data_IF_823000852409
#
_entry.id   IF_823000852409
#
_cell.length_a   1.000
_cell.length_b   1.000
_cell.length_c   1.000
_cell.angle_alpha   90.00
_cell.angle_beta   90.00
_cell.angle_gamma   90.00
#
_symmetry.space_group_name_H-M   'P 1'
#
loop_
_entity.id
_entity.type
_entity.pdbx_description
1 polymer ?
#
# COMPACT_ATOMS: atom_id res chain seq x y z
N UNK A 1 -38.75 32.64 -20.04
CA UNK A 1 -38.66 32.12 -18.86
C UNK A 1 -38.70 30.35 -18.91
N UNK A 2 -40.25 30.17 -19.55
CA UNK A 2 -40.15 29.08 -19.61
C UNK A 2 -39.09 28.23 -20.68
N UNK A 3 -38.48 29.11 -22.34
CA UNK A 3 -37.66 28.09 -22.88
C UNK A 3 -36.63 28.42 -22.28
N UNK A 4 -36.08 29.02 -21.35
CA UNK A 4 -34.88 29.58 -20.33
C UNK A 4 -34.50 28.49 -19.36
N UNK A 5 -35.62 27.71 -19.26
CA UNK A 5 -35.81 26.85 -17.94
C UNK A 5 -35.87 25.54 -18.84
N UNK A 6 -35.98 25.74 -19.80
CA UNK A 6 -35.50 23.75 -20.68
C UNK A 6 -34.89 24.39 -20.92
N UNK A 7 -34.19 24.75 -21.54
CA UNK A 7 -32.92 25.00 -22.17
C UNK A 7 -31.53 24.68 -20.76
N UNK A 8 -32.13 25.53 -19.86
CA UNK A 8 -30.89 25.18 -18.70
C UNK A 8 -31.43 23.45 -18.04
N UNK A 9 -32.31 23.28 -18.11
CA UNK A 9 -32.88 21.61 -18.22
C UNK A 9 -31.80 20.86 -18.93
N UNK A 10 -31.82 20.93 -20.14
CA UNK A 10 -30.88 19.94 -21.33
C UNK A 10 -29.65 20.15 -21.20
N UNK A 11 -29.19 21.16 -20.77
CA UNK A 11 -27.41 21.68 -20.47
C UNK A 11 -27.46 20.65 -19.42
N UNK A 12 -27.90 20.97 -18.02
CA UNK A 12 -27.65 20.07 -17.03
C UNK A 12 -27.74 18.70 -17.57
N UNK A 13 -28.81 18.18 -17.99
CA UNK A 13 -29.39 16.45 -18.66
C UNK A 13 -28.00 16.15 -18.74
N UNK A 14 -27.43 16.62 -20.06
CA UNK A 14 -26.01 16.19 -20.73
C UNK A 14 -25.08 16.47 -20.10
N UNK A 15 -24.95 17.15 -18.77
CA UNK A 15 -23.43 17.19 -17.80
C UNK A 15 -23.66 16.47 -16.99
N UNK A 16 -24.52 16.18 -16.43
CA UNK A 16 -25.27 14.87 -15.70
C UNK A 16 -24.87 13.50 -15.75
N UNK A 17 -25.18 13.26 -16.87
CA UNK A 17 -25.08 12.13 -17.98
C UNK A 17 -23.49 11.84 -18.46
N UNK A 18 -22.75 12.99 -18.79
CA UNK A 18 -21.66 12.91 -18.69
C UNK A 18 -20.45 12.51 -17.76
N UNK A 19 -20.63 13.25 -16.93
CA UNK A 19 -20.40 13.20 -15.00
C UNK A 19 -20.32 11.89 -14.33
N UNK A 20 -21.85 10.92 -14.94
CA UNK A 20 -22.23 9.68 -14.53
C UNK A 20 -21.36 8.61 -15.14
N UNK A 21 -21.25 8.11 -16.40
CA UNK A 21 -20.28 8.01 -17.62
C UNK A 21 -18.69 7.88 -17.31
N UNK A 22 -18.93 9.10 -16.76
CA UNK A 22 -17.01 9.87 -17.11
C UNK A 22 -16.90 8.92 -15.39
N UNK A 23 -17.44 9.07 -14.44
CA UNK A 23 -17.49 8.64 -12.82
C UNK A 23 -17.64 6.98 -13.09
N UNK A 24 -17.87 6.59 -13.89
CA UNK A 24 -18.58 4.99 -14.09
C UNK A 24 -16.85 4.31 -14.95
N UNK A 25 -16.74 5.12 -15.47
CA UNK A 25 -14.99 4.74 -16.32
C UNK A 25 -14.12 5.24 -15.48
N UNK A 26 -14.11 5.61 -14.76
CA UNK A 26 -13.08 5.69 -13.31
C UNK A 26 -13.10 4.67 -12.22
N UNK A 27 -14.56 4.43 -11.59
CA UNK A 27 -14.82 3.26 -10.96
C UNK A 27 -14.12 2.08 -11.69
N UNK A 28 -14.15 1.81 -13.15
CA UNK A 28 -13.67 0.28 -14.02
C UNK A 28 -12.13 0.31 -13.67
N UNK A 29 -11.74 1.53 -13.85
CA UNK A 29 -10.12 1.60 -14.21
C UNK A 29 -9.77 1.65 -13.02
N UNK A 30 -10.49 2.09 -11.48
CA UNK A 30 -10.10 1.80 -10.68
C UNK A 30 -10.01 0.50 -10.11
N UNK A 31 -10.97 -0.33 -9.93
CA UNK A 31 -11.15 -1.77 -10.09
C UNK A 31 -10.28 -2.43 -10.67
N UNK A 32 -9.69 -2.06 -11.84
CA UNK A 32 -8.68 -2.83 -12.48
C UNK A 32 -7.51 -2.58 -12.08
N UNK A 33 -7.27 -1.36 -11.47
CA UNK A 33 -5.84 -1.29 -10.44
C UNK A 33 -6.01 -2.03 -9.57
N UNK A 34 -7.08 -1.50 -8.84
CA UNK A 34 -7.06 -2.51 -6.95
C UNK A 34 -6.92 -3.87 -7.54
N UNK A 35 -7.56 -4.72 -8.64
CA UNK A 35 -6.79 -6.43 -8.79
C UNK A 35 -5.47 -6.10 -8.82
N UNK A 36 -5.13 -5.34 -9.59
CA UNK A 36 -3.69 -5.54 -9.67
C UNK A 36 -2.81 -4.81 -8.64
N UNK A 37 -3.29 -4.26 -7.97
CA UNK A 37 -2.78 -4.19 -6.25
C UNK A 37 -2.73 -5.49 -5.73
N UNK A 38 -4.13 -5.71 -5.24
CA UNK A 38 -4.06 -7.10 -4.47
C UNK A 38 -2.64 -8.02 -5.10
N UNK A 39 -2.61 -8.62 -6.71
CA UNK A 39 -1.65 -9.53 -6.97
C UNK A 39 -0.47 -9.16 -6.40
N UNK A 40 -0.41 -7.11 -6.38
CA UNK A 40 1.00 -7.22 -5.77
C UNK A 40 1.43 -7.38 -4.73
N UNK A 41 0.31 -7.20 -3.62
CA UNK A 41 0.30 -7.46 -1.97
C UNK A 41 0.91 -8.48 -1.80
N UNK A 42 0.40 -9.91 -2.71
CA UNK A 42 0.59 -11.31 -2.32
C UNK A 42 1.81 -11.50 -3.14
N UNK A 43 2.66 -10.60 -3.74
CA UNK A 43 3.57 -10.76 -4.53
C UNK A 43 4.63 -10.07 -3.40
N UNK A 44 4.17 -8.89 -2.31
CA UNK A 44 5.07 -8.83 -1.23
C UNK A 44 4.99 -9.80 -0.09
N UNK A 45 3.46 -10.63 0.04
CA UNK A 45 3.91 -10.99 1.18
C UNK A 45 4.47 -12.24 0.23
N UNK A 46 4.61 -12.81 -0.36
CA UNK A 46 5.39 -13.61 -1.02
C UNK A 46 7.14 -13.72 -0.73
N UNK A 47 7.55 -12.22 -1.24
CA UNK A 47 8.88 -11.82 -0.79
C UNK A 47 8.81 -11.33 0.47
N UNK A 48 7.77 -11.45 1.70
CA UNK A 48 7.74 -11.30 3.04
C UNK A 48 8.49 -12.78 3.52
N UNK A 49 7.88 -13.53 2.82
CA UNK A 49 8.13 -14.86 3.41
C UNK A 49 9.64 -15.48 3.12
N UNK A 50 9.80 -15.16 1.59
CA UNK A 50 11.33 -15.88 1.26
C UNK A 50 12.49 -14.62 2.25
N UNK A 51 11.67 -13.12 2.68
CA UNK A 51 12.90 -12.94 3.55
C UNK A 51 12.88 -13.47 4.74
N UNK A 52 11.93 -14.02 4.99
CA UNK A 52 11.33 -14.93 6.76
C UNK A 52 12.31 -15.99 5.96
N UNK A 53 12.11 -16.88 5.36
CA UNK A 53 12.98 -17.71 5.01
C UNK A 53 14.68 -17.65 5.03
N UNK A 54 15.09 -16.28 4.36
CA UNK A 54 16.56 -15.97 4.15
C UNK A 54 17.02 -15.94 5.57
N UNK A 55 16.30 -14.93 6.48
CA UNK A 55 16.15 -14.78 7.44
C UNK A 55 15.95 -16.14 8.73
N UNK A 56 15.80 -17.68 8.48
CA UNK A 56 15.56 -18.53 9.31
C UNK A 56 16.09 -18.73 9.87
N UNK A 57 16.46 -18.65 11.16
CA UNK A 57 16.96 -18.86 12.38
C UNK A 57 17.98 -20.32 12.50
N UNK A 58 17.21 -21.19 11.62
CA UNK A 58 18.30 -22.18 11.52
C UNK A 58 19.66 -22.25 10.32
N UNK A 59 19.35 -21.15 9.70
CA UNK A 59 20.30 -20.98 8.88
C UNK A 59 22.02 -20.69 9.72
N UNK A 60 21.36 -19.33 10.48
CA UNK A 60 22.16 -18.74 11.61
C UNK A 60 22.82 -19.80 12.75
N UNK A 61 21.86 -20.43 12.64
CA UNK A 61 21.93 -21.58 13.98
C UNK A 61 23.13 -22.81 13.79
N UNK A 62 22.90 -22.75 12.32
CA UNK A 62 23.75 -23.98 11.63
C UNK A 62 25.20 -23.24 11.51
N UNK A 63 24.84 -22.37 11.04
CA UNK A 63 26.39 -21.25 10.72
C UNK A 63 27.05 -21.30 11.88
N UNK A 64 26.42 -21.13 12.92
CA UNK A 64 27.42 -21.17 14.59
C UNK A 64 26.91 -22.29 15.00
N UNK A 65 26.50 -23.21 14.88
CA UNK A 65 27.13 -24.85 15.29
C UNK A 65 28.03 -24.98 14.86
N UNK A 66 28.29 -24.99 13.47
CA UNK A 66 29.09 -25.23 12.47
C UNK A 66 30.81 -24.14 13.16
N UNK A 67 31.07 -23.07 13.46
CA UNK A 67 31.57 -22.51 14.00
C UNK A 67 31.87 -22.70 15.34
N UNK A 68 31.47 -23.44 16.24
CA UNK A 68 31.16 -23.73 17.30
C UNK A 68 32.12 -25.54 17.40
N UNK A 69 31.58 -26.07 16.81
CA UNK A 69 32.42 -27.39 16.45
C UNK A 69 34.19 -27.09 15.54
N UNK A 70 33.80 -26.34 14.85
CA UNK A 70 35.42 -25.32 14.35
C UNK A 70 36.30 -25.40 15.27
N UNK A 71 35.90 -24.80 16.52
CA UNK A 71 36.18 -23.83 17.18
C UNK A 71 36.91 -25.16 18.34
N UNK A 72 35.84 -26.17 18.67
CA UNK A 72 36.31 -27.33 20.08
C UNK A 72 37.04 -28.63 19.49
N UNK A 73 37.18 -28.39 17.95
CA UNK A 73 38.16 -29.18 17.05
C UNK A 73 39.34 -28.58 16.69
N UNK A 74 39.78 -27.12 16.79
CA UNK A 74 40.62 -26.49 17.09
C UNK A 74 41.64 -26.27 17.93
N UNK A 75 42.59 -27.11 17.81
CA UNK A 75 43.51 -26.75 19.25
C UNK A 75 44.93 -26.05 19.87
N UNK A 76 44.30 -24.99 18.86
CA UNK A 76 45.55 -24.23 18.75
C UNK A 76 45.21 -22.56 18.52
N UNK A 77 46.54 -21.47 19.60
CA UNK A 77 45.74 -20.54 18.88
C UNK A 77 45.29 -19.72 17.58
N UNK A 78 45.94 -20.12 16.55
CA UNK A 78 45.72 -20.41 14.96
C UNK A 78 44.73 -20.69 14.74
N UNK A 79 44.27 -21.96 14.81
CA UNK A 79 42.86 -22.65 14.45
C UNK A 79 41.66 -21.48 15.37
N UNK A 80 41.90 -20.81 16.78
CA UNK A 80 40.71 -20.40 17.55
C UNK A 80 40.37 -18.68 16.03
N UNK A 81 41.40 -18.26 16.50
CA UNK A 81 41.71 -17.25 15.41
C UNK A 81 41.03 -17.40 14.06
N UNK A 82 41.02 -18.29 13.65
CA UNK A 82 40.75 -19.34 12.02
C UNK A 82 39.36 -19.31 12.18
N UNK A 83 38.81 -20.07 13.44
CA UNK A 83 37.76 -20.39 13.45
C UNK A 83 36.57 -18.96 13.59
N UNK A 84 37.19 -17.91 14.80
CA UNK A 84 36.41 -16.37 14.40
C UNK A 84 36.59 -16.08 13.09
N UNK A 85 37.47 -15.96 12.35
CA UNK A 85 37.74 -14.60 11.49
C UNK A 85 36.56 -15.75 10.46
N UNK A 86 36.50 -17.31 9.81
CA UNK A 86 35.36 -17.89 9.45
C UNK A 86 34.01 -17.55 9.60
N UNK A 87 33.75 -17.33 11.18
CA UNK A 87 32.61 -17.25 11.97
C UNK A 87 32.19 -15.55 11.84
N UNK A 88 33.33 -14.92 11.76
CA UNK A 88 32.68 -13.31 10.98
C UNK A 88 32.60 -13.01 9.98
N UNK A 89 33.20 -13.84 8.62
CA UNK A 89 32.86 -13.91 7.36
C UNK A 89 31.59 -14.34 7.20
N UNK A 90 31.21 -15.28 8.22
CA UNK A 90 29.28 -15.94 7.85
C UNK A 90 28.56 -15.07 8.35
N UNK A 91 28.82 -13.98 9.05
CA UNK A 91 27.96 -12.77 9.87
C UNK A 91 27.51 -11.92 8.86
N UNK A 92 28.79 -11.46 8.15
CA UNK A 92 29.06 -10.36 6.63
C UNK A 92 28.15 -10.99 5.61
N UNK A 93 28.27 -12.15 5.67
CA UNK A 93 27.52 -12.57 4.21
C UNK A 93 25.91 -12.82 4.72
N UNK A 94 25.31 -13.28 5.71
CA UNK A 94 24.74 -13.18 6.04
C UNK A 94 24.09 -11.68 6.27
N UNK A 95 24.56 -10.46 6.74
CA UNK A 95 23.83 -8.92 6.57
C UNK A 95 23.66 -9.16 5.38
N UNK A 96 24.80 -9.22 4.37
CA UNK A 96 24.84 -8.79 2.51
C UNK A 96 23.46 -9.41 2.35
N UNK A 97 23.23 -10.28 2.38
CA UNK A 97 22.02 -11.48 2.09
C UNK A 97 21.00 -10.96 1.90
N UNK A 98 20.63 -9.82 3.65
CA UNK A 98 19.24 -9.35 4.08
C UNK A 98 19.51 -8.35 3.41
N UNK A 99 20.88 -7.39 3.48
CA UNK A 99 20.70 -6.45 2.76
C UNK A 99 19.74 -6.53 1.29
N UNK A 100 20.63 -7.30 0.34
CA UNK A 100 19.73 -7.41 -0.88
C UNK A 100 18.27 -7.65 -1.04
N UNK A 101 17.90 -8.53 0.20
CA UNK A 101 16.22 -8.97 0.06
C UNK A 101 15.69 -7.19 0.76
N UNK A 102 16.45 -6.90 1.75
CA UNK A 102 15.08 -5.49 1.79
C UNK A 102 15.66 -4.84 0.77
N UNK A 103 16.27 -4.39 -0.04
CA UNK A 103 16.54 -3.74 -1.18
C UNK A 103 15.83 -3.97 -2.37
N UNK A 104 15.16 -5.27 -2.97
CA UNK A 104 14.21 -5.89 -3.54
C UNK A 104 12.72 -5.71 -3.22
N UNK A 105 13.00 -6.13 -1.78
CA UNK A 105 11.55 -5.34 -1.10
C UNK A 105 11.02 -4.03 -1.59
N UNK A 106 12.07 -3.10 -0.62
CA UNK A 106 11.92 -1.29 -1.04
C UNK A 106 11.21 -1.27 -2.13
N UNK A 107 12.35 -1.68 -3.49
CA UNK A 107 11.96 -1.31 -4.74
C UNK A 107 10.41 -1.98 -5.18
N UNK A 108 10.21 -2.98 -4.45
CA UNK A 108 8.60 -3.66 -4.96
C UNK A 108 7.92 -2.81 -4.81
N UNK A 109 7.52 -1.98 -3.05
CA UNK A 109 6.96 -1.31 -2.57
C UNK A 109 7.19 0.05 -3.36
N UNK A 110 7.83 0.02 -3.56
CA UNK A 110 8.39 2.00 -4.24
C UNK A 110 7.63 2.22 -5.60
N UNK A 111 7.81 0.59 -6.68
CA UNK A 111 7.26 0.62 -7.73
C UNK A 111 5.38 0.54 -7.75
N UNK A 112 4.66 0.27 -6.26
CA UNK A 112 3.60 -0.43 -6.54
C UNK A 112 2.78 0.91 -5.84
N UNK A 113 3.46 1.81 -5.13
CA UNK A 113 3.13 3.43 -4.97
C UNK A 113 3.34 4.34 -5.56
N UNK A 114 4.52 4.18 -6.95
CA UNK A 114 4.48 5.10 -8.53
C UNK A 114 3.46 4.53 -9.20
N UNK A 115 3.44 3.17 -9.33
CA UNK A 115 1.94 2.53 -10.27
C UNK A 115 0.87 3.20 -9.59
N UNK A 116 0.24 3.29 -8.45
CA UNK A 116 -0.81 3.82 -8.13
C UNK A 116 -1.05 5.12 -8.06
N UNK A 117 0.10 6.23 -8.00
CA UNK A 117 0.26 7.60 -8.18
C UNK A 117 -0.22 7.84 -9.44
N UNK A 118 0.66 6.85 -10.74
CA UNK A 118 0.53 7.33 -11.86
C UNK A 118 -0.69 7.12 -12.50
N UNK A 119 -1.44 5.95 -12.01
CA UNK A 119 -2.89 5.41 -12.58
C UNK A 119 -4.13 5.62 -12.24
N UNK A 120 -4.20 6.98 -10.95
CA UNK A 120 -4.92 7.45 -10.14
C UNK A 120 -4.84 9.01 -9.96
N UNK A 121 -3.67 9.89 -10.13
CA UNK A 121 -3.45 11.21 -9.89
C UNK A 121 -3.53 10.99 -8.27
N UNK A 122 -3.35 10.64 -7.81
CA UNK A 122 -3.39 10.36 -6.03
C UNK A 122 -2.17 10.84 -5.62
N UNK A 123 -2.10 11.97 -4.22
CA UNK A 123 -0.61 11.86 -3.82
C UNK A 123 -0.28 11.28 -3.25
N UNK A 124 0.32 10.36 -3.27
CA UNK A 124 0.63 8.70 -2.31
C UNK A 124 1.86 8.98 -1.82
N UNK A 125 1.70 9.39 -0.53
CA UNK A 125 2.74 9.56 0.65
C UNK A 125 3.90 7.97 1.02
N UNK A 126 4.83 7.98 -0.33
CA UNK A 126 5.84 7.10 0.12
C UNK A 126 5.82 6.41 1.52
N UNK A 127 6.08 5.38 2.04
CA UNK A 127 6.71 4.46 3.44
C UNK A 127 7.84 5.09 3.62
N UNK A 128 8.57 5.38 4.72
CA UNK A 128 9.59 5.50 5.19
C UNK A 128 10.32 3.95 5.07
N UNK A 129 11.74 4.47 4.73
CA UNK A 129 12.47 3.69 3.86
C UNK A 129 13.30 2.94 5.39
N UNK A 130 12.99 1.46 5.17
CA UNK A 130 13.89 0.94 6.50
C UNK A 130 14.98 0.84 5.97
N UNK A 131 16.39 1.25 7.00
CA UNK A 131 17.81 0.70 6.60
C UNK A 131 18.42 0.01 7.40
N UNK A 132 19.44 -0.68 7.17
CA UNK A 132 20.34 -1.84 8.00
C UNK A 132 21.83 -0.86 8.34
N UNK A 133 21.73 0.10 8.16
CA UNK A 133 22.98 1.24 8.59
C UNK A 133 23.33 1.07 10.54
N UNK A 134 22.03 1.18 11.00
CA UNK A 134 22.50 0.75 12.52
C UNK A 134 22.94 -0.51 13.21
N UNK A 135 22.22 -1.72 12.22
CA UNK A 135 22.84 -3.02 12.75
C UNK A 135 23.65 -3.32 11.95
N UNK A 136 24.30 -2.74 10.85
CA UNK A 136 25.97 -3.12 10.16
C UNK A 136 26.99 -2.37 11.06
N UNK A 137 26.65 -1.10 11.65
CA UNK A 137 27.56 -0.94 12.93
C UNK A 137 27.57 -1.80 14.65
N UNK A 138 26.32 -2.24 14.79
CA UNK A 138 26.49 -3.09 15.98
C UNK A 138 27.12 -4.49 15.43
N UNK A 139 27.14 -5.00 14.10
CA UNK A 139 27.63 -6.61 13.76
C UNK A 139 29.24 -5.94 13.85
N UNK A 140 29.66 -4.79 13.36
CA UNK A 140 31.02 -4.78 13.41
C UNK A 140 31.31 -4.75 14.85
N UNK A 141 30.87 -4.12 16.10
CA UNK A 141 31.02 -3.84 17.17
C UNK A 141 31.72 -5.86 17.83
N UNK A 142 30.21 -6.37 17.27
CA UNK A 142 30.72 -7.70 17.53
C UNK A 142 31.68 -8.61 16.99
N UNK A 143 32.09 -8.23 15.84
CA UNK A 143 33.19 -9.01 14.76
C UNK A 143 34.56 -8.85 16.06
N UNK A 144 34.38 -6.76 16.68
CA UNK A 144 35.70 -6.32 16.79
C UNK A 144 35.78 -7.22 18.46
N UNK A 145 34.85 -7.69 18.80
CA UNK A 145 34.61 -7.92 20.20
C UNK A 145 35.09 -9.84 19.77
N UNK A 146 34.45 -10.00 18.78
CA UNK A 146 34.70 -11.57 18.37
C UNK A 146 36.41 -12.04 18.34
N UNK A 147 36.96 -10.63 17.42
CA UNK A 147 38.66 -10.90 16.79
C UNK A 147 39.31 -10.37 18.43
N UNK A 148 38.53 -9.32 19.43
CA UNK A 148 39.73 -9.44 20.51
C UNK A 148 39.82 -10.83 21.12
N UNK A 149 38.79 -11.42 21.36
CA UNK A 149 38.48 -12.75 22.13
C UNK A 149 39.82 -13.83 21.32
N UNK A 150 39.92 -13.52 20.31
CA UNK A 150 40.94 -14.59 19.16
C UNK A 150 42.45 -14.04 19.93
N UNK A 151 42.51 -12.86 20.17
CA UNK A 151 44.14 -11.79 20.71
C UNK A 151 44.55 -11.84 22.01
N UNK A 152 43.35 -11.39 22.97
CA UNK A 152 43.53 -11.48 23.80
C UNK A 152 44.03 -12.61 24.67
N UNK A 153 43.28 -13.97 24.98
CA UNK A 153 43.58 -15.15 25.32
C UNK A 153 45.06 -15.90 24.69
N UNK A 154 45.87 -15.50 25.52
CA UNK A 154 46.88 -16.51 25.55
C UNK A 154 46.44 -18.11 26.42
N UNK A 155 45.89 -19.19 24.99
CA UNK A 155 44.96 -19.93 25.39
C UNK A 155 46.10 -20.95 26.19
N UNK A 156 46.23 -20.76 27.39
CA UNK A 156 46.74 -21.62 28.51
C UNK A 156 46.01 -22.91 28.28
N UNK A 157 46.75 -23.85 27.72
CA UNK A 157 46.86 -25.33 28.03
C UNK A 157 45.59 -26.01 29.02
N UNK A 158 45.22 -25.44 29.60
CA UNK A 158 44.64 -25.89 31.07
C UNK A 158 43.08 -25.17 30.76
N UNK A 159 42.66 -24.29 30.40
CA UNK A 159 41.46 -23.78 30.20
C UNK A 159 40.73 -23.69 28.98
N UNK A 160 40.85 -24.77 27.81
CA UNK A 160 40.34 -24.77 26.16
C UNK A 160 39.25 -24.58 26.02
N UNK A 161 38.40 -25.66 26.92
CA UNK A 161 36.85 -25.76 26.93
C UNK A 161 36.27 -25.00 27.31
N UNK A 162 36.47 -23.93 27.78
CA UNK A 162 36.15 -23.03 28.83
C UNK A 162 35.50 -21.48 27.56
N UNK A 163 37.41 -21.18 27.22
CA UNK A 163 37.14 -20.75 25.99
C UNK A 163 36.27 -20.30 24.95
N UNK A 164 36.20 -21.40 24.22
CA UNK A 164 34.97 -21.74 23.37
C UNK A 164 33.56 -21.63 23.70
N UNK A 165 33.27 -22.21 24.60
CA UNK A 165 31.92 -22.39 25.67
C UNK A 165 31.43 -20.87 26.21
N UNK A 166 32.63 -19.57 26.42
CA UNK A 166 32.20 -18.24 26.57
C UNK A 166 31.98 -17.37 25.35
N UNK A 167 33.01 -17.98 24.35
CA UNK A 167 32.57 -17.20 23.11
C UNK A 167 31.18 -17.31 22.75
N UNK A 168 30.66 -18.62 22.50
CA UNK A 168 29.88 -18.83 22.12
C UNK A 168 28.49 -18.52 23.25
N UNK A 169 28.59 -18.28 24.87
CA UNK A 169 27.35 -17.69 25.26
C UNK A 169 27.61 -16.10 25.18
N UNK A 170 28.63 -15.42 24.84
CA UNK A 170 28.67 -14.34 25.08
C UNK A 170 28.37 -13.46 23.01
N UNK A 171 29.62 -13.80 22.42
CA UNK A 171 29.21 -13.10 20.61
C UNK A 171 28.56 -14.44 20.38
N UNK A 172 28.29 -15.42 20.33
CA UNK A 172 26.84 -15.89 19.77
C UNK A 172 25.88 -15.89 20.19
N UNK A 173 26.22 -15.28 21.17
CA UNK A 173 24.32 -14.80 21.73
C UNK A 173 23.99 -13.46 21.07
N UNK A 174 24.92 -12.32 21.38
CA UNK A 174 24.76 -10.70 20.89
C UNK A 174 24.41 -11.06 19.00
N UNK A 175 25.27 -12.15 18.55
CA UNK A 175 24.88 -12.36 17.26
C UNK A 175 23.10 -12.95 16.82
N UNK A 176 23.23 -13.48 17.86
CA UNK A 176 21.44 -14.50 17.54
C UNK A 176 20.81 -13.11 18.04
N UNK A 177 20.73 -12.16 19.01
CA UNK A 177 19.98 -11.41 19.48
C UNK A 177 19.99 -9.90 18.21
N UNK A 178 20.95 -9.82 17.90
CA UNK A 178 20.80 -8.95 16.59
C UNK A 178 19.86 -9.47 15.53
N UNK A 179 20.63 -10.43 15.46
CA UNK A 179 19.73 -11.08 13.78
C UNK A 179 18.05 -11.12 13.87
N UNK A 180 17.84 -11.73 15.35
CA UNK A 180 16.36 -11.61 15.71
C UNK A 180 15.73 -10.48 15.66
N UNK A 181 16.76 -9.50 16.36
CA UNK A 181 15.79 -7.88 16.41
C UNK A 181 15.72 -7.48 14.67
N UNK A 182 16.35 -7.61 13.50
CA UNK A 182 16.59 -7.40 12.28
C UNK A 182 15.28 -8.27 12.26
N UNK A 183 15.04 -9.16 12.41
CA UNK A 183 14.35 -10.29 11.77
C UNK A 183 12.85 -9.40 11.91
N UNK A 184 12.59 -8.80 13.57
CA UNK A 184 11.26 -8.74 14.06
C UNK A 184 11.29 -7.08 13.13
N UNK A 185 12.38 -6.17 13.50
CA UNK A 185 12.02 -5.29 12.38
C UNK A 185 11.76 -4.94 11.22
N UNK A 186 12.15 -5.97 10.58
CA UNK A 186 12.09 -5.96 8.96
C UNK A 186 10.64 -6.67 8.48
N UNK A 187 10.62 -7.91 9.63
CA UNK A 187 8.82 -8.56 9.55
C UNK A 187 7.86 -7.47 9.34
N UNK A 188 8.26 -6.19 10.75
CA UNK A 188 7.00 -5.30 11.31
C UNK A 188 7.21 -4.23 9.94
N UNK A 189 8.29 -3.71 9.46
CA UNK A 189 8.17 -2.86 8.12
C UNK A 189 7.75 -3.32 7.28
N UNK A 190 7.66 -4.86 6.42
CA UNK A 190 6.98 -5.25 5.32
C UNK A 190 5.91 -4.99 5.15
N UNK A 191 4.94 -5.20 6.76
CA UNK A 191 3.67 -5.52 7.35
C UNK A 191 3.28 -4.46 7.20
N UNK A 192 3.55 -3.62 7.59
CA UNK A 192 2.91 -1.99 8.06
C UNK A 192 3.21 -1.09 6.35
N UNK A 193 4.52 -1.31 5.80
CA UNK A 193 4.60 -0.49 4.30
C UNK A 193 3.31 0.13 3.59
N UNK A 194 2.23 -1.47 3.39
CA UNK A 194 1.38 -1.10 2.44
C UNK A 194 0.27 -0.38 3.01
N UNK A 195 0.25 -0.84 4.75
CA UNK A 195 -1.39 -0.14 4.93
C UNK A 195 -1.96 0.95 4.84
N UNK A 196 -0.93 1.98 4.88
CA UNK A 196 -1.34 3.49 3.80
C UNK A 196 -2.31 3.75 3.48
N UNK A 197 -1.65 2.57 1.59
CA UNK A 197 -1.80 2.51 0.49
C UNK A 197 -3.70 1.99 0.53
N UNK A 198 -3.76 1.03 1.33
CA UNK A 198 -4.86 -0.03 1.14
C UNK A 198 -5.28 0.72 1.91
N UNK A 199 -5.51 1.91 2.91
CA UNK A 199 -6.32 2.77 3.72
C UNK A 199 -7.04 3.69 2.41
N UNK A 200 -6.24 4.29 1.69
CA UNK A 200 -6.40 5.07 0.65
C UNK A 200 -7.23 4.64 -0.54
N UNK A 201 -6.99 3.34 -0.69
CA UNK A 201 -7.85 2.67 -1.77
C UNK A 201 -9.08 2.41 -1.23
N UNK A 202 -9.18 1.94 -0.31
CA UNK A 202 -10.41 1.93 0.37
C UNK A 202 -11.77 3.19 0.50
N UNK A 203 -11.01 4.57 0.89
CA UNK A 203 -11.47 5.70 1.04
C UNK A 203 -11.42 6.09 -0.07
N UNK A 204 -11.07 6.16 -1.25
CA UNK A 204 -11.23 6.31 -3.11
C UNK A 204 -11.82 5.74 -3.36
N UNK A 205 -12.10 4.18 -3.05
CA UNK A 205 -13.49 3.73 -3.90
C UNK A 205 -14.58 3.69 -3.05
N UNK A 206 -14.73 4.02 -1.72
CA UNK A 206 -15.80 4.58 -0.81
C UNK A 206 -16.16 6.04 -1.59
N UNK A 207 -15.72 7.10 -1.92
CA UNK A 207 -15.42 8.04 -2.53
C UNK A 207 -16.40 8.00 -4.29
N UNK A 208 -15.76 7.20 -4.71
CA UNK A 208 -16.03 6.82 -6.16
C UNK A 208 -17.67 6.52 -6.08
N UNK A 209 -17.83 5.47 -5.35
CA UNK A 209 -19.42 4.99 -5.01
C UNK A 209 -20.00 5.84 -4.73
N UNK A 210 -20.23 6.41 -3.85
CA UNK A 210 -20.83 7.56 -3.17
C UNK A 210 -21.33 8.60 -4.19
N UNK A 211 -20.12 9.14 -5.45
CA UNK A 211 -20.03 9.54 -6.12
C UNK A 211 -21.17 9.16 -7.22
N UNK A 212 -21.16 7.90 -7.65
CA UNK A 212 -21.76 7.20 -8.52
C UNK A 212 -23.25 7.60 -7.69
N UNK A 213 -23.62 7.06 -6.80
CA UNK A 213 -24.73 7.21 -6.23
C UNK A 213 -25.77 8.54 -6.13
N UNK A 214 -24.99 9.63 -5.46
CA UNK A 214 -25.30 11.04 -5.73
C UNK A 214 -26.03 11.10 -7.21
N UNK A 215 -24.98 10.47 -8.13
CA UNK A 215 -25.59 11.30 -9.65
C UNK A 215 -26.94 10.91 -10.24
N UNK A 216 -26.66 9.31 -9.64
CA UNK A 216 -28.35 8.21 -10.38
C UNK A 216 -29.41 9.14 -9.78
N UNK A 217 -28.61 9.67 -8.29
CA UNK A 217 -30.41 10.38 -7.55
C UNK A 217 -30.39 11.92 -8.01
N UNK A 218 -29.40 12.45 -8.65
CA UNK A 218 -29.54 13.56 -9.17
C UNK A 218 -30.19 13.61 -10.29
N UNK A 219 -29.64 12.38 -11.29
CA UNK A 219 -30.53 11.96 -12.81
C UNK A 219 -32.11 11.67 -12.27
N UNK A 220 -32.30 11.00 -11.29
CA UNK A 220 -33.82 10.67 -10.80
C UNK A 220 -34.60 11.96 -10.70
N UNK A 221 -34.36 12.57 -9.91
CA UNK A 221 -34.56 13.86 -9.41
C UNK A 221 -34.41 14.65 -10.79
N UNK A 222 -34.14 14.94 -11.47
CA UNK A 222 -34.45 15.24 -12.93
C UNK A 222 -35.35 14.86 -13.75
N UNK A 223 -35.09 13.53 -14.26
CA UNK A 223 -36.26 13.30 -14.90
C UNK A 223 -37.53 13.28 -13.79
N UNK A 224 -37.69 13.40 -13.15
CA UNK A 224 -39.04 13.84 -11.66
C UNK A 224 -39.97 15.13 -12.35
N UNK A 225 -38.70 16.30 -12.12
CA UNK A 225 -38.59 17.97 -12.75
C UNK A 225 -38.56 17.72 -13.96
N UNK A 226 -39.05 17.18 -15.06
CA UNK A 226 -39.07 17.45 -16.60
C UNK A 226 -40.36 16.86 -16.94
N UNK A 227 -41.02 15.59 -16.32
CA UNK A 227 -42.31 14.97 -16.15
C UNK A 227 -43.27 16.65 -15.61
N UNK A 228 -43.02 16.63 -14.26
CA UNK A 228 -43.73 18.17 -13.71
C UNK A 228 -43.73 19.08 -14.81
N UNK A 229 -42.91 19.34 -15.22
CA UNK A 229 -42.87 20.88 -16.32
C UNK A 229 -43.39 20.66 -17.32
N UNK A 230 -43.19 19.33 -18.16
CA UNK A 230 -44.27 18.93 -18.95
C UNK A 230 -45.62 19.20 -18.85
N UNK A 231 -45.87 18.09 -17.46
CA UNK A 231 -47.50 18.46 -17.06
C UNK A 231 -48.01 19.88 -16.76
N UNK A 232 -47.25 20.75 -16.69
CA UNK A 232 -47.35 22.42 -15.92
C UNK A 232 -47.44 22.72 -17.41
N UNK A 233 -46.93 22.76 -18.09
CA UNK A 233 -47.04 23.10 -19.77
C UNK A 233 -47.93 22.65 -20.91
N UNK A 234 -48.25 21.49 -20.35
CA UNK A 234 -49.75 21.03 -21.09
C UNK A 234 -50.99 21.56 -20.21
N UNK A 235 -50.73 21.80 -19.16
CA UNK A 235 -52.03 22.58 -18.71
C UNK A 235 -51.90 23.72 -18.79
N UNK A 236 -50.50 24.48 -19.11
CA UNK A 236 -50.79 25.81 -19.62
C UNK A 236 -51.63 26.13 -20.94
N UNK A 237 -51.04 25.10 -22.01
CA UNK A 237 -51.30 25.22 -23.23
C UNK A 237 -52.76 25.14 -23.10
N UNK A 238 -53.61 23.83 -22.05
CA UNK A 238 -55.15 23.79 -22.40
C UNK A 238 -55.51 25.00 -21.77
N UNK A 239 -55.32 25.64 -20.50
CA UNK A 239 -55.85 26.97 -20.11
C UNK A 239 -55.89 27.62 -21.06
N UNK A 240 -54.99 27.71 -21.94
CA UNK A 240 -54.97 29.24 -22.93
C UNK A 240 -55.49 29.15 -24.39
N UNK A 241 -56.23 27.45 -24.35
CA UNK A 241 -57.02 27.51 -25.58
C UNK A 241 -58.30 27.51 -24.91
N UNK A 242 -58.80 27.63 -24.16
CA UNK A 242 -59.77 27.90 -23.28
C UNK A 242 -60.20 28.62 -22.60
N UNK A 243 -59.72 29.76 -22.71
CA UNK A 243 -59.58 31.35 -22.98
C UNK A 243 -59.41 31.94 -24.01
N UNK A 244 -58.89 31.48 -25.01
CA UNK A 244 -59.25 31.56 -26.13
C UNK A 244 -60.69 31.17 -26.65
N UNK A 245 -61.27 30.27 -26.21
CA UNK A 245 -62.44 29.83 -26.34
C UNK A 245 -63.98 30.73 -25.70
N UNK A 246 -63.22 31.25 -24.35
CA UNK A 246 -64.29 32.01 -24.08
C UNK A 246 -63.90 33.61 -24.63
N UNK A 247 -62.85 33.86 -25.04
CA UNK A 247 -62.69 35.09 -25.93
C UNK A 247 -63.62 35.28 -26.99
N UNK A 248 -63.73 34.14 -28.20
CA UNK A 248 -64.19 33.71 -28.99
C UNK A 248 -66.07 34.03 -28.76
N UNK A 249 -66.37 33.17 -27.69
CA UNK A 249 -67.29 33.49 -27.61
C UNK A 249 -67.96 34.40 -26.94
N UNK A 250 -67.63 35.54 -26.25
CA UNK A 250 -67.61 36.79 -26.14
C UNK A 250 -67.82 37.50 -27.16
N UNK A 251 -66.79 37.79 -28.11
CA UNK A 251 -66.69 38.11 -29.54
C UNK A 251 -68.78 37.45 -30.02
N UNK A 252 -68.91 36.65 -30.06
CA UNK A 252 -70.02 36.27 -30.88
C UNK A 252 -71.31 36.74 -30.14
N UNK A 253 -71.27 36.82 -28.57
CA UNK A 253 -72.19 36.99 -28.30
C UNK A 253 -72.35 38.74 -28.22
N UNK A 254 -70.99 39.59 -28.45
CA UNK A 254 -71.44 41.04 -28.33
C UNK A 254 -71.78 41.39 -30.11
N UNK A 255 -71.35 40.53 -30.86
CA UNK A 255 -72.19 40.71 -32.41
C UNK A 255 -73.25 40.53 -32.26
N UNK A 256 -74.00 39.70 -31.86
CA UNK A 256 -75.30 39.35 -31.99
C UNK A 256 -76.36 40.61 -31.01
N UNK A 257 -75.30 41.44 -29.84
CA UNK A 257 -76.26 42.32 -29.69
C UNK A 257 -76.33 43.60 -29.90
N UNK A 258 -75.90 43.71 -31.20
CA UNK A 258 -75.61 44.70 -32.22
C UNK A 258 -76.31 44.95 -33.12
N UNK A 259 -76.96 44.00 -33.23
CA UNK A 259 -78.16 43.63 -34.80
C UNK A 259 -79.85 43.65 -33.86
#
# INVERSE_FOLDING_TARGET
>A
QIEEMSNIHQQSAAAIEKLLKDTQQEQDRFRLNSNALKHFGHSIDEKARELQETLDQRVFEQALTEARDSMEKSWTSKGVQEAVSAFSRQLKLYMMAIERKVAENSQLIKNIYQRFANDHGIGVIQPKAWTLDEHQKQLDAIIEEASAFGKGHRISLTGQSKVARNFFTTIGHNAKELFSKIQREINHWVNSSLQPLAFQIEDHRDMLNRKVQDLKIATQSREMLETKLTESTDRAQVNKQQIEYIGNLIDQLNQRHIT
#
